data_IF_233233634562
#
_entry.id   IF_233233634562
#
_cell.length_a   1.000
_cell.length_b   1.000
_cell.length_c   1.000
_cell.angle_alpha   90.00
_cell.angle_beta   90.00
_cell.angle_gamma   90.00
#
_symmetry.space_group_name_H-M   'P 1'
#
loop_
_entity.id
_entity.type
_entity.pdbx_description
1 polymer ?
#
# COMPACT_ATOMS: atom_id res chain seq x y z
N UNK A 1 11.95 -18.69 7.46
CA UNK A 1 12.02 -17.90 6.95
C UNK A 1 13.46 -17.95 6.25
N UNK A 2 13.24 -17.32 4.53
CA UNK A 2 14.62 -17.58 3.80
C UNK A 2 15.78 -16.21 4.01
N UNK A 3 16.86 -16.86 3.87
CA UNK A 3 17.54 -16.42 3.76
C UNK A 3 17.69 -14.77 2.71
N UNK A 4 18.29 -13.80 3.39
CA UNK A 4 18.38 -12.81 2.51
C UNK A 4 18.75 -12.67 1.39
N UNK A 5 18.38 -11.64 0.24
CA UNK A 5 18.87 -11.94 -0.91
C UNK A 5 20.47 -11.65 -1.03
N UNK A 6 21.10 -12.07 -2.16
CA UNK A 6 22.54 -12.16 -2.22
C UNK A 6 23.04 -12.00 -1.13
N UNK A 7 23.07 -13.02 -0.06
CA UNK A 7 23.75 -13.89 0.90
C UNK A 7 24.47 -14.22 0.46
N UNK A 8 25.91 -14.37 0.68
CA UNK A 8 26.81 -15.33 0.68
C UNK A 8 26.93 -16.49 1.36
N UNK A 9 26.64 -17.70 0.41
CA UNK A 9 27.13 -18.79 1.17
C UNK A 9 27.93 -19.51 0.58
N UNK A 10 29.08 -19.32 0.65
CA UNK A 10 30.63 -19.66 0.19
C UNK A 10 31.30 -20.45 1.68
N UNK A 11 30.91 -19.88 2.93
CA UNK A 11 31.58 -19.43 4.14
C UNK A 11 30.70 -19.74 5.40
N UNK A 12 29.42 -20.81 5.33
CA UNK A 12 28.83 -20.80 6.23
C UNK A 12 29.43 -21.74 7.28
N UNK A 13 28.79 -20.95 8.94
CA UNK A 13 29.31 -21.91 10.24
C UNK A 13 27.62 -22.56 10.63
N UNK A 14 27.89 -23.18 11.00
CA UNK A 14 26.53 -23.85 11.56
C UNK A 14 26.76 -24.03 12.85
N UNK A 15 25.55 -23.61 13.58
CA UNK A 15 25.54 -23.64 14.99
C UNK A 15 24.35 -24.61 15.53
N UNK A 16 24.93 -26.16 16.04
CA UNK A 16 23.72 -27.03 15.86
C UNK A 16 24.25 -27.23 17.73
N UNK A 17 23.09 -27.46 18.00
CA UNK A 17 23.12 -28.01 20.01
C UNK A 17 22.46 -29.17 20.05
N UNK A 18 23.19 -30.41 20.37
CA UNK A 18 22.55 -31.70 20.15
C UNK A 18 22.47 -31.64 22.34
N UNK A 19 20.99 -32.66 22.43
CA UNK A 19 20.79 -32.02 23.67
C UNK A 19 21.47 -33.18 24.34
N UNK A 20 21.75 -34.38 24.22
CA UNK A 20 22.52 -35.23 24.88
C UNK A 20 24.44 -35.18 24.83
N UNK A 21 24.66 -34.93 25.69
CA UNK A 21 26.29 -33.87 26.23
C UNK A 21 27.49 -35.35 25.07
N UNK A 22 27.01 -36.79 25.24
CA UNK A 22 27.60 -37.45 24.10
C UNK A 22 27.09 -38.03 23.10
N UNK A 23 26.84 -36.66 22.40
CA UNK A 23 26.27 -36.97 20.93
C UNK A 23 27.23 -36.08 19.82
N UNK A 24 27.60 -37.65 19.10
CA UNK A 24 28.20 -37.15 17.35
C UNK A 24 27.53 -36.22 16.60
N UNK A 25 27.77 -35.81 16.28
CA UNK A 25 27.29 -34.87 14.99
C UNK A 25 27.73 -34.74 14.14
N UNK A 26 27.93 -34.99 12.77
CA UNK A 26 27.96 -34.95 11.66
C UNK A 26 27.35 -34.11 10.50
N UNK A 27 27.92 -33.82 9.47
CA UNK A 27 27.35 -32.90 8.59
C UNK A 27 27.77 -33.45 6.93
N UNK A 28 26.68 -34.27 5.82
CA UNK A 28 26.88 -34.09 4.73
C UNK A 28 26.19 -32.48 3.85
N UNK A 29 26.98 -32.03 2.52
CA UNK A 29 26.54 -31.28 1.69
C UNK A 29 25.66 -32.18 0.80
N UNK A 30 24.56 -31.90 0.29
CA UNK A 30 23.72 -32.35 -0.77
C UNK A 30 23.62 -34.18 -0.89
N UNK A 31 23.95 -34.58 -1.79
CA UNK A 31 24.46 -36.14 -1.29
C UNK A 31 25.76 -36.75 -0.75
N UNK A 32 26.91 -35.76 -0.85
CA UNK A 32 27.57 -36.02 -0.10
C UNK A 32 28.26 -36.77 0.75
N UNK A 33 28.93 -37.66 1.43
CA UNK A 33 29.54 -37.84 2.87
C UNK A 33 29.50 -37.16 4.22
N UNK A 34 29.21 -38.25 4.97
CA UNK A 34 29.42 -37.09 6.26
C UNK A 34 30.30 -37.02 6.73
N UNK A 35 30.83 -35.63 7.66
CA UNK A 35 31.83 -35.69 7.95
C UNK A 35 31.71 -34.90 8.98
N UNK A 36 32.53 -35.57 10.13
CA UNK A 36 32.13 -34.79 11.60
C UNK A 36 32.39 -33.12 11.72
N UNK A 37 31.29 -32.42 12.29
CA UNK A 37 31.09 -31.03 12.46
C UNK A 37 31.80 -30.69 13.96
N UNK A 38 32.64 -29.51 13.46
CA UNK A 38 32.75 -28.48 14.46
C UNK A 38 32.45 -27.45 14.70
N UNK A 39 32.30 -26.52 15.33
CA UNK A 39 31.89 -25.43 15.40
C UNK A 39 32.43 -24.15 14.70
N UNK A 40 33.80 -24.64 14.49
CA UNK A 40 34.74 -23.59 13.87
C UNK A 40 34.90 -23.96 11.83
N UNK A 41 34.38 -24.93 12.15
CA UNK A 41 34.10 -25.34 10.17
C UNK A 41 33.14 -24.80 9.92
N UNK A 42 33.96 -24.22 8.07
CA UNK A 42 32.82 -23.30 7.26
C UNK A 42 32.23 -24.46 6.24
N UNK A 43 30.96 -24.33 5.58
CA UNK A 43 31.14 -24.91 4.78
C UNK A 43 30.61 -24.37 3.24
N UNK A 44 30.82 -24.40 2.37
CA UNK A 44 30.36 -23.75 1.31
C UNK A 44 29.00 -24.53 0.36
N UNK A 45 28.03 -24.07 0.58
CA UNK A 45 26.87 -24.00 0.61
C UNK A 45 26.02 -23.14 -1.20
N UNK A 46 27.27 -23.09 -1.90
CA UNK A 46 26.57 -21.88 -2.91
C UNK A 46 26.14 -22.93 -4.24
N UNK A 47 26.98 -24.07 -4.21
CA UNK A 47 26.43 -24.96 -5.15
C UNK A 47 25.41 -25.67 -4.62
N UNK A 48 25.47 -25.93 -3.55
CA UNK A 48 23.96 -26.89 -3.13
C UNK A 48 23.49 -26.37 -1.54
N UNK A 49 22.14 -25.87 -1.34
CA UNK A 49 21.36 -25.18 -0.45
C UNK A 49 20.90 -26.39 0.16
N UNK A 50 21.10 -27.95 0.26
CA UNK A 50 20.64 -29.16 0.74
C UNK A 50 21.93 -29.54 2.12
N UNK A 51 21.33 -29.39 3.22
CA UNK A 51 22.32 -30.09 3.97
C UNK A 51 21.99 -31.24 4.65
N UNK A 52 22.26 -32.15 5.35
CA UNK A 52 22.16 -33.57 5.98
C UNK A 52 23.27 -33.20 7.38
N UNK A 53 22.28 -33.32 8.36
CA UNK A 53 22.38 -33.51 9.66
C UNK A 53 22.58 -35.10 10.22
N UNK A 54 23.01 -35.35 10.65
CA UNK A 54 23.57 -36.62 11.47
C UNK A 54 23.60 -36.77 12.89
N UNK A 55 22.71 -37.23 13.65
CA UNK A 55 23.24 -37.13 14.92
C UNK A 55 23.33 -38.50 15.73
N UNK A 56 24.26 -38.89 16.56
CA UNK A 56 24.20 -39.97 16.72
C UNK A 56 24.45 -40.01 18.69
N UNK A 57 23.60 -40.69 19.19
CA UNK A 57 23.53 -40.85 20.64
C UNK A 57 23.62 -42.16 20.98
N UNK A 58 24.47 -42.41 22.30
CA UNK A 58 24.81 -43.45 22.88
C UNK A 58 23.37 -44.21 23.40
N UNK A 59 23.05 -45.83 23.10
CA UNK A 59 22.08 -46.08 24.22
C UNK A 59 22.19 -46.58 25.18
N UNK A 60 21.77 -46.13 26.29
CA UNK A 60 21.95 -46.26 27.68
C UNK A 60 21.97 -47.99 27.82
N UNK A 61 23.41 -48.15 28.24
CA UNK A 61 23.11 -49.92 29.01
C UNK A 61 23.60 -50.48 27.42
N UNK A 62 23.91 -50.29 26.63
CA UNK A 62 24.56 -50.95 25.48
C UNK A 62 25.74 -50.10 24.68
N UNK A 63 26.83 -51.18 23.56
CA UNK A 63 27.45 -50.67 23.10
C UNK A 63 26.88 -49.58 21.68
N UNK A 64 25.47 -49.92 21.84
CA UNK A 64 24.83 -49.54 19.85
C UNK A 64 24.74 -47.44 20.48
N UNK A 65 24.28 -47.08 19.13
CA UNK A 65 24.21 -45.74 18.97
C UNK A 65 22.62 -45.72 18.16
N UNK A 66 21.80 -44.90 18.73
CA UNK A 66 20.75 -44.63 18.41
C UNK A 66 21.25 -43.29 16.83
N UNK A 67 20.70 -43.18 15.78
CA UNK A 67 20.95 -42.52 14.58
C UNK A 67 19.75 -41.68 13.70
N UNK A 68 19.78 -40.39 13.86
CA UNK A 68 18.77 -39.52 13.01
C UNK A 68 19.33 -38.54 12.25
N UNK A 69 18.22 -38.40 11.34
CA UNK A 69 19.20 -37.44 10.27
C UNK A 69 18.33 -37.01 10.05
N UNK A 70 18.56 -35.37 9.76
CA UNK A 70 17.59 -33.96 9.49
C UNK A 70 18.11 -34.08 7.91
N UNK A 71 17.21 -33.51 7.58
CA UNK A 71 17.17 -32.76 6.20
C UNK A 71 17.04 -31.56 6.26
N UNK A 72 18.07 -30.06 6.08
CA UNK A 72 17.70 -29.01 6.38
C UNK A 72 17.99 -28.62 4.69
N UNK A 73 17.13 -27.87 3.98
CA UNK A 73 17.33 -27.11 2.67
C UNK A 73 16.94 -25.24 3.08
N UNK A 74 18.20 -24.69 2.77
CA UNK A 74 18.63 -22.98 2.69
C UNK A 74 18.09 -22.41 1.90
N UNK A 75 16.30 -21.88 1.79
CA UNK A 75 15.56 -21.13 1.42
C UNK A 75 16.18 -19.89 1.20
N UNK A 76 16.43 -19.56 -0.28
CA UNK A 76 16.95 -17.51 -0.32
C UNK A 76 16.02 -17.31 -1.82
N UNK A 77 16.28 -16.28 -1.44
CA UNK A 77 15.27 -15.35 -2.47
C UNK A 77 16.02 -15.07 -3.82
N UNK A 78 15.33 -15.93 -4.74
CA UNK A 78 16.23 -15.31 -5.74
C UNK A 78 16.71 -14.31 -6.58
N UNK A 79 15.33 -12.80 -5.94
CA UNK A 79 15.05 -11.74 -6.73
C UNK A 79 15.08 -11.38 -5.18
N UNK A 80 15.74 -9.80 -5.33
CA UNK A 80 15.76 -9.31 -4.01
C UNK A 80 14.18 -8.67 -3.90
N UNK A 81 13.77 -9.21 -2.64
CA UNK A 81 12.17 -8.89 -2.27
C UNK A 81 11.81 -7.50 -2.27
N UNK A 82 13.32 -6.59 -1.74
CA UNK A 82 12.59 -4.76 -1.89
C UNK A 82 13.09 -3.90 -3.12
N UNK A 83 13.49 -5.21 -4.31
CA UNK A 83 12.99 -4.70 -5.80
C UNK A 83 11.90 -4.47 -6.28
N UNK A 84 11.38 -3.78 -6.81
CA UNK A 84 10.33 -3.28 -8.03
C UNK A 84 11.18 -3.55 -9.75
N UNK A 85 10.61 -4.56 -10.10
CA UNK A 85 11.08 -4.44 -11.44
C UNK A 85 9.95 -3.99 -12.53
N UNK A 86 10.52 -2.83 -13.01
CA UNK A 86 8.88 -1.43 -13.53
C UNK A 86 8.84 -2.07 -15.04
N UNK A 87 8.15 -1.91 -15.63
CA UNK A 87 8.25 -1.92 -16.93
C UNK A 87 6.70 -1.10 -17.70
N UNK A 88 6.78 -0.26 -18.62
CA UNK A 88 6.16 0.31 -19.07
C UNK A 88 4.89 -0.45 -20.12
N UNK A 89 3.87 -0.55 -19.40
CA UNK A 89 2.68 -1.33 -19.96
C UNK A 89 1.70 -0.78 -20.90
N UNK A 90 1.02 -1.24 -22.15
CA UNK A 90 0.42 -0.93 -22.87
C UNK A 90 -0.93 -0.31 -22.36
N UNK A 91 -1.52 0.38 -22.58
CA UNK A 91 -2.97 0.68 -21.93
C UNK A 91 -3.89 2.02 -22.85
N UNK A 92 -5.10 1.76 -22.70
CA UNK A 92 -6.04 2.25 -23.45
C UNK A 92 -7.03 3.61 -22.82
N UNK A 93 -6.95 4.52 -23.17
CA UNK A 93 -8.44 5.89 -22.46
C UNK A 93 -7.56 5.74 -20.87
N UNK A 94 -6.43 6.16 -20.80
CA UNK A 94 -5.51 6.50 -19.58
C UNK A 94 -6.07 8.00 -19.11
N UNK A 95 -6.58 7.69 -18.04
CA UNK A 95 -6.46 9.51 -17.53
C UNK A 95 -5.35 10.63 -17.41
N UNK A 96 -5.73 11.75 -18.16
CA UNK A 96 -4.90 12.68 -18.36
C UNK A 96 -3.89 13.42 -16.79
N UNK A 97 -4.80 13.39 -15.90
CA UNK A 97 -4.66 13.78 -14.58
C UNK A 97 -4.41 15.48 -14.64
N UNK A 98 -4.91 15.86 -15.65
CA UNK A 98 -4.52 17.53 -16.01
C UNK A 98 -4.79 18.41 -14.60
N UNK A 99 -5.72 17.72 -13.79
CA UNK A 99 -6.78 18.91 -13.11
C UNK A 99 -6.38 18.19 -11.74
N UNK A 100 -5.54 16.81 -11.93
CA UNK A 100 -5.62 16.38 -10.40
C UNK A 100 -6.72 15.36 -9.83
N UNK A 101 -6.20 14.05 -10.09
CA UNK A 101 -7.28 13.50 -8.51
C UNK A 101 -7.73 13.79 -7.57
N UNK A 102 -9.11 13.58 -7.77
CA UNK A 102 -9.84 13.87 -6.87
C UNK A 102 -10.49 12.38 -5.55
N UNK A 103 -10.41 11.78 -6.12
CA UNK A 103 -10.73 10.44 -5.86
C UNK A 103 -10.22 9.09 -6.44
N UNK A 104 -10.01 8.16 -5.74
CA UNK A 104 -9.93 6.86 -5.89
C UNK A 104 -10.88 5.69 -5.24
N UNK A 105 -11.50 4.75 -5.61
CA UNK A 105 -12.48 4.00 -5.33
C UNK A 105 -12.30 2.97 -5.96
N UNK A 106 -11.70 1.96 -4.76
CA UNK A 106 -11.02 0.88 -4.82
C UNK A 106 -12.38 -0.20 -4.59
N UNK A 107 -12.48 -0.90 -5.68
CA UNK A 107 -13.64 -2.23 -6.00
C UNK A 107 -13.07 -2.99 -5.17
N UNK A 108 -13.70 -4.37 -5.33
CA UNK A 108 -13.65 -5.75 -5.25
C UNK A 108 -11.94 -6.14 -6.18
N UNK A 109 -12.42 -5.96 -7.78
CA UNK A 109 -12.14 -6.20 -8.76
C UNK A 109 -12.09 -4.07 -9.64
N UNK A 110 -10.64 -4.36 -10.16
CA UNK A 110 -10.76 -2.68 -10.46
C UNK A 110 -10.81 -1.65 -9.52
N UNK A 111 -11.17 -0.56 -9.97
CA UNK A 111 -11.39 0.79 -9.30
C UNK A 111 -12.29 1.41 -10.27
N UNK A 112 -12.79 2.79 -9.50
CA UNK A 112 -13.37 3.88 -10.55
C UNK A 112 -12.32 5.26 -10.36
N UNK A 113 -11.98 6.12 -10.31
CA UNK A 113 -11.27 7.32 -10.62
C UNK A 113 -11.84 8.51 -10.86
N UNK A 114 -12.14 8.96 -9.78
CA UNK A 114 -12.61 10.55 -9.88
C UNK A 114 -11.60 11.67 -10.32
N UNK A 115 -11.61 12.23 -11.33
CA UNK A 115 -10.39 13.39 -11.86
C UNK A 115 -10.74 14.51 -12.55
N UNK A 116 -9.78 15.34 -12.67
CA UNK A 116 -10.25 16.15 -13.52
C UNK A 116 -9.39 16.85 -14.82
N UNK A 117 -10.37 16.63 -15.91
CA UNK A 117 -9.41 17.44 -16.98
C UNK A 117 -9.72 18.99 -17.35
N UNK A 118 -8.39 19.53 -17.25
CA UNK A 118 -8.51 20.97 -17.49
C UNK A 118 -9.26 21.27 -16.61
N UNK A 119 -10.94 21.60 -17.12
CA UNK A 119 -11.90 22.28 -16.64
C UNK A 119 -13.10 21.52 -16.24
N UNK A 120 -13.14 20.43 -17.01
CA UNK A 120 -14.13 19.09 -17.05
C UNK A 120 -13.77 18.46 -15.99
N UNK A 121 -14.88 18.16 -15.18
CA UNK A 121 -15.11 16.35 -14.57
C UNK A 121 -15.22 14.99 -15.03
N UNK A 122 -14.36 14.06 -15.18
CA UNK A 122 -14.17 12.99 -15.31
C UNK A 122 -14.50 12.07 -14.46
N UNK A 123 -15.09 11.14 -14.73
CA UNK A 123 -15.08 9.87 -13.79
C UNK A 123 -14.96 8.34 -14.95
N UNK A 124 -13.53 7.68 -14.54
CA UNK A 124 -13.37 6.87 -15.43
C UNK A 124 -12.62 5.60 -14.17
N UNK A 125 -13.32 4.13 -14.48
CA UNK A 125 -13.04 3.03 -14.47
C UNK A 125 -12.61 1.88 -15.05
N UNK A 126 -11.44 0.85 -14.17
CA UNK A 126 -11.58 0.06 -14.93
C UNK A 126 -11.79 -1.95 -14.16
N UNK A 127 -11.52 -2.79 -14.70
CA UNK A 127 -12.87 -3.52 -14.03
C UNK A 127 -11.64 -4.51 -13.59
N UNK A 128 -10.63 -4.80 -13.74
CA UNK A 128 -9.52 -5.81 -13.42
C UNK A 128 -8.25 -5.33 -13.53
N UNK A 129 -7.65 -5.07 -14.41
CA UNK A 129 -6.13 -4.16 -14.24
C UNK A 129 -6.36 -2.70 -15.02
N UNK A 130 -5.43 -1.82 -14.82
CA UNK A 130 -5.89 0.01 -15.09
C UNK A 130 -4.87 -0.07 -16.44
N UNK A 131 -5.02 -1.27 -17.31
CA UNK A 131 -4.61 -1.60 -18.71
C UNK A 131 -5.64 -0.64 -19.73
N UNK A 132 -6.63 -0.69 -19.43
CA UNK A 132 -8.18 -0.27 -20.26
C UNK A 132 -9.00 0.69 -19.23
N UNK A 133 -9.04 1.38 -19.87
CA UNK A 133 -10.34 2.33 -18.46
C UNK A 133 -11.17 2.21 -19.47
N UNK A 134 -12.37 2.89 -18.91
CA UNK A 134 -13.76 3.26 -19.17
C UNK A 134 -14.49 4.74 -19.28
N UNK A 135 -15.17 5.56 -19.78
CA UNK A 135 -15.28 6.72 -19.29
C UNK A 135 -16.98 6.11 -18.68
N UNK A 136 -17.10 7.07 -17.73
CA UNK A 136 -18.55 7.00 -17.25
C UNK A 136 -18.91 7.83 -16.56
N UNK A 137 -20.40 8.14 -16.85
CA UNK A 137 -21.08 9.60 -17.15
C UNK A 137 -21.46 10.12 -16.01
N UNK A 138 -21.25 11.30 -15.43
CA UNK A 138 -21.80 11.73 -14.38
C UNK A 138 -23.24 12.87 -14.59
N UNK A 139 -23.81 12.07 -15.22
CA UNK A 139 -25.22 12.35 -15.54
C UNK A 139 -26.30 12.95 -14.54
N UNK A 140 -26.99 13.93 -14.11
CA UNK A 140 -27.69 14.70 -13.00
C UNK A 140 -26.72 15.55 -11.95
N UNK A 141 -25.33 15.70 -12.64
CA UNK A 141 -24.42 16.54 -11.85
C UNK A 141 -24.41 17.80 -13.07
N UNK A 142 -24.23 18.71 -12.88
CA UNK A 142 -24.57 20.26 -13.83
C UNK A 142 -23.07 19.99 -13.80
N UNK A 143 -22.82 20.63 -15.29
CA UNK A 143 -21.04 21.15 -15.66
C UNK A 143 -20.87 22.15 -15.06
N UNK A 144 -21.24 23.06 -14.89
CA UNK A 144 -20.62 23.67 -14.04
C UNK A 144 -20.68 23.70 -13.21
N UNK A 145 -20.44 22.53 -12.25
CA UNK A 145 -20.21 22.32 -10.90
C UNK A 145 -19.11 21.82 -10.70
N UNK A 146 -17.89 21.60 -10.34
CA UNK A 146 -16.88 21.42 -9.62
C UNK A 146 -17.17 20.17 -8.72
N UNK A 147 -16.95 19.03 -9.12
CA UNK A 147 -16.74 17.72 -7.79
C UNK A 147 -15.77 17.57 -7.62
N UNK A 148 -15.45 17.70 -6.03
CA UNK A 148 -14.26 17.35 -5.11
C UNK A 148 -13.91 16.36 -4.03
N UNK A 149 -14.86 15.06 -4.17
CA UNK A 149 -14.68 13.73 -3.83
C UNK A 149 -15.47 12.70 -4.21
N UNK A 150 -15.14 11.48 -4.27
CA UNK A 150 -15.84 10.42 -4.12
C UNK A 150 -15.62 9.68 -3.54
N UNK A 151 -16.58 8.42 -2.62
CA UNK A 151 -16.73 7.81 -1.62
C UNK A 151 -17.99 6.71 -2.07
N UNK A 152 -17.96 5.47 -1.46
CA UNK A 152 -19.32 4.44 -1.32
C UNK A 152 -19.53 4.35 0.16
N UNK A 153 -20.78 3.84 0.09
CA UNK A 153 -21.89 3.67 1.59
C UNK A 153 -22.15 2.28 0.86
N UNK A 154 -21.72 1.18 1.70
CA UNK A 154 -22.33 0.04 0.71
C UNK A 154 -21.64 0.26 -0.64
N UNK A 155 -22.68 -0.62 -1.19
CA UNK A 155 -22.91 -0.46 -2.89
C UNK A 155 -23.11 0.74 -3.52
N UNK A 156 -24.00 1.93 -2.95
CA UNK A 156 -24.23 3.14 -3.08
C UNK A 156 -23.02 3.78 -3.66
N UNK A 157 -22.29 4.57 -4.35
CA UNK A 157 -21.67 5.60 -5.03
C UNK A 157 -22.33 7.09 -4.59
N UNK A 158 -21.15 7.89 -3.82
CA UNK A 158 -21.50 9.40 -3.75
C UNK A 158 -20.19 10.17 -4.25
N UNK A 159 -20.65 11.41 -5.04
CA UNK A 159 -19.64 12.69 -5.16
C UNK A 159 -20.10 13.67 -4.55
N UNK A 160 -19.66 14.66 -4.29
CA UNK A 160 -19.76 15.89 -3.57
C UNK A 160 -19.16 16.86 -4.63
N UNK A 161 -19.54 18.59 -4.58
CA UNK A 161 -18.95 19.49 -5.47
C UNK A 161 -18.47 20.59 -4.28
N UNK A 162 -18.20 21.53 -5.22
CA UNK A 162 -17.45 22.61 -4.24
C UNK A 162 -18.88 23.96 -4.00
N UNK A 163 -20.05 23.36 -4.42
CA UNK A 163 -21.06 24.04 -4.33
C UNK A 163 -21.53 23.19 -2.46
N UNK A 164 -21.03 22.70 -2.37
CA UNK A 164 -21.26 21.48 -1.08
C UNK A 164 -22.47 20.71 -1.16
N UNK A 165 -22.46 20.42 -2.58
CA UNK A 165 -23.78 19.55 -2.50
C UNK A 165 -23.28 17.85 -2.53
N UNK A 166 -24.06 16.73 -2.19
CA UNK A 166 -23.81 15.43 -2.29
C UNK A 166 -24.98 15.02 -3.48
N UNK A 167 -24.40 14.47 -3.91
CA UNK A 167 -24.72 13.60 -4.83
C UNK A 167 -24.44 11.98 -4.89
N UNK A 168 -25.50 10.73 -5.06
CA UNK A 168 -25.78 9.82 -4.81
C UNK A 168 -25.79 8.89 -6.12
N UNK A 169 -25.66 8.12 -6.73
CA UNK A 169 -25.84 7.29 -7.86
C UNK A 169 -26.98 6.36 -7.68
N UNK A 170 -27.89 6.26 -8.31
CA UNK A 170 -28.96 5.72 -8.50
C UNK A 170 -28.74 5.43 -10.29
N UNK A 171 -29.16 4.05 -10.40
CA UNK A 171 -29.05 3.49 -11.51
C UNK A 171 -29.10 4.67 -12.84
N UNK A 172 -27.75 4.71 -12.87
CA UNK A 172 -26.88 5.36 -13.81
C UNK A 172 -26.47 6.55 -13.42
N UNK A 173 -27.30 7.50 -13.09
CA UNK A 173 -27.82 9.07 -12.76
C UNK A 173 -27.29 9.27 -11.27
N UNK A 174 -26.68 10.56 -11.52
CA UNK A 174 -26.31 11.16 -10.19
C UNK A 174 -27.71 12.07 -9.50
N UNK A 175 -28.13 11.55 -8.60
CA UNK A 175 -28.76 12.43 -7.53
C UNK A 175 -28.60 13.62 -6.38
N UNK A 176 -29.14 14.50 -6.36
CA UNK A 176 -28.88 15.54 -5.38
C UNK A 176 -29.25 15.07 -4.03
N UNK A 177 -28.57 14.84 -3.11
CA UNK A 177 -29.14 14.50 -1.79
C UNK A 177 -29.33 15.80 -0.91
N UNK A 178 -30.19 15.90 -0.79
CA UNK A 178 -30.58 17.74 -0.14
C UNK A 178 -29.87 18.02 1.34
N UNK A 179 -29.82 19.13 2.06
CA UNK A 179 -29.52 20.03 3.27
C UNK A 179 -28.67 18.63 4.26
N UNK A 180 -27.52 18.21 3.69
CA UNK A 180 -26.28 17.84 3.84
C UNK A 180 -25.17 18.45 4.61
N UNK A 181 -25.11 19.86 3.93
CA UNK A 181 -24.19 20.74 3.94
C UNK A 181 -22.57 19.45 3.94
N UNK A 182 -22.22 18.10 3.32
CA UNK A 182 -21.05 17.89 3.25
C UNK A 182 -20.51 18.42 1.75
N UNK A 183 -19.41 19.21 2.37
CA UNK A 183 -18.24 19.34 1.24
C UNK A 183 -17.24 18.46 0.92
N UNK A 184 -16.60 17.54 1.32
CA UNK A 184 -16.16 16.48 1.12
C UNK A 184 -16.14 14.73 1.90
N UNK A 185 -16.03 13.96 1.00
CA UNK A 185 -16.21 12.56 1.20
C UNK A 185 -14.69 11.60 1.57
N UNK A 186 -14.41 11.22 3.25
CA UNK A 186 -12.93 10.73 3.40
C UNK A 186 -12.51 9.31 3.01
N UNK A 187 -14.29 8.70 3.61
CA UNK A 187 -13.93 7.02 3.15
C UNK A 187 -15.10 6.62 4.03
N UNK A 188 -15.41 4.61 4.17
CA UNK A 188 -15.93 4.41 4.53
C UNK A 188 -15.47 3.72 5.76
N UNK A 189 -16.26 3.57 7.00
CA UNK A 189 -15.92 3.30 8.25
C UNK A 189 -17.15 2.03 8.51
N UNK A 190 -17.23 1.32 9.92
CA UNK A 190 -18.29 0.70 10.08
C UNK A 190 -18.54 0.98 11.29
N UNK A 191 -19.62 1.67 12.34
CA UNK A 191 -19.68 1.79 13.32
C UNK A 191 -19.33 0.95 14.44
N UNK A 192 -19.53 1.22 16.04
CA UNK A 192 -19.46 0.12 16.71
C UNK A 192 -20.64 -0.71 17.12
N UNK A 193 -21.91 -0.46 15.78
CA UNK A 193 -22.96 -1.46 15.69
C UNK A 193 -23.08 -2.29 14.43
N UNK A 194 -21.33 -2.02 14.04
CA UNK A 194 -21.49 -3.00 12.83
C UNK A 194 -22.03 -2.10 11.23
N UNK A 195 -22.88 -0.73 11.63
CA UNK A 195 -23.54 -0.57 10.75
C UNK A 195 -22.68 0.47 9.65
N UNK A 196 -22.22 0.38 8.62
CA UNK A 196 -21.79 1.21 7.11
C UNK A 196 -21.94 2.61 7.49
N UNK A 197 -21.12 3.45 7.64
CA UNK A 197 -20.89 4.79 7.62
C UNK A 197 -19.89 5.58 6.92
N UNK A 198 -19.73 6.75 6.22
CA UNK A 198 -19.14 7.89 5.62
C UNK A 198 -18.44 8.80 6.59
N UNK A 199 -16.61 8.77 6.91
CA UNK A 199 -16.37 10.04 7.42
C UNK A 199 -16.57 11.18 6.24
N UNK A 200 -16.72 12.24 6.97
CA UNK A 200 -17.10 13.05 5.72
C UNK A 200 -16.71 15.16 6.73
N UNK A 201 -16.77 15.19 5.72
CA UNK A 201 -16.50 17.27 6.21
C UNK A 201 -17.38 17.55 5.77
N UNK A 202 -18.21 18.67 6.99
CA UNK A 202 -19.19 19.06 6.25
C UNK A 202 -19.15 20.85 7.12
N UNK A 203 -19.63 21.33 5.98
CA UNK A 203 -19.77 22.78 6.32
C UNK A 203 -20.49 23.21 6.97
N UNK A 204 -20.77 24.14 8.33
CA UNK A 204 -21.81 24.22 8.91
C UNK A 204 -21.44 25.65 9.73
N UNK A 205 -22.31 26.84 9.77
CA UNK A 205 -21.68 28.21 10.40
C UNK A 205 -20.33 28.84 9.53
N UNK A 206 -20.21 28.39 8.61
CA UNK A 206 -18.47 28.85 7.98
C UNK A 206 -17.37 27.86 8.29
N UNK A 207 -17.67 27.12 9.06
CA UNK A 207 -16.15 26.33 9.61
C UNK A 207 -16.74 24.95 9.24
N UNK A 208 -15.51 24.14 8.64
CA UNK A 208 -15.56 22.93 8.68
C UNK A 208 -15.27 21.94 10.02
N UNK A 209 -16.30 21.25 9.62
CA UNK A 209 -16.15 19.95 11.15
C UNK A 209 -16.22 18.56 10.32
N UNK A 210 -15.85 17.80 11.11
CA UNK A 210 -15.99 16.33 11.02
C UNK A 210 -17.29 15.59 11.16
N UNK A 211 -17.70 14.95 10.36
CA UNK A 211 -19.14 14.11 10.71
C UNK A 211 -19.31 12.78 10.06
N UNK A 212 -20.11 12.17 10.28
CA UNK A 212 -20.42 10.75 9.97
C UNK A 212 -21.74 10.64 9.20
N UNK A 213 -22.02 10.50 8.26
CA UNK A 213 -22.87 10.19 7.35
C UNK A 213 -23.28 8.58 6.96
N UNK A 214 -24.66 8.53 7.44
CA UNK A 214 -25.71 7.29 7.12
C UNK A 214 -26.01 6.70 5.81
N UNK A 215 -26.07 7.80 5.23
CA UNK A 215 -27.20 7.37 4.04
C UNK A 215 -28.43 8.49 3.65
N UNK A 216 -28.48 9.03 5.00
CA UNK A 216 -29.40 9.94 5.18
C UNK A 216 -28.90 11.05 5.74
N UNK A 217 -28.29 11.32 6.74
CA UNK A 217 -28.19 12.47 7.87
C UNK A 217 -26.80 12.08 8.09
N UNK A 218 -26.37 13.60 8.77
CA UNK A 218 -25.13 13.52 9.28
C UNK A 218 -25.10 13.72 10.39
N UNK A 219 -24.89 12.92 11.10
CA UNK A 219 -24.28 13.02 12.75
C UNK A 219 -22.40 14.05 12.88
N UNK A 220 -23.31 14.74 13.56
CA UNK A 220 -22.50 16.38 13.51
C UNK A 220 -21.86 16.15 14.93
N UNK A 221 -20.42 15.87 15.23
CA UNK A 221 -20.01 16.48 16.36
C UNK A 221 -19.39 17.47 16.32
N UNK A 222 -18.58 18.23 16.98
CA UNK A 222 -18.30 19.81 16.77
C UNK A 222 -16.51 19.76 16.89
N UNK A 223 -16.19 18.87 16.09
CA UNK A 223 -14.55 18.85 15.78
C UNK A 223 -14.34 19.51 14.68
N UNK A 224 -13.65 20.47 15.05
CA UNK A 224 -12.92 21.16 13.89
C UNK A 224 -12.42 20.08 13.24
N UNK A 225 -12.25 20.44 11.80
CA UNK A 225 -10.87 20.10 11.03
C UNK A 225 -9.66 20.81 10.89
N UNK A 226 -8.31 20.12 11.45
CA UNK A 226 -7.53 20.83 11.48
C UNK A 226 -6.68 21.56 10.12
N UNK A 227 -6.21 22.45 10.25
CA UNK A 227 -5.72 23.01 9.03
C UNK A 227 -4.10 22.15 8.00
N UNK A 228 -4.35 21.45 8.84
CA UNK A 228 -2.70 20.37 7.73
C UNK A 228 -3.65 19.21 8.04
N UNK A 229 -4.88 18.95 7.93
CA UNK A 229 -5.47 18.12 7.90
C UNK A 229 -5.63 17.58 5.82
N UNK A 230 -5.21 16.59 5.37
CA UNK A 230 -4.64 16.09 3.83
C UNK A 230 -5.88 16.35 3.10
N UNK A 231 -5.65 17.64 2.13
CA UNK A 231 -6.33 17.93 1.40
C UNK A 231 -7.14 17.05 0.54
N UNK A 232 -8.35 17.26 -0.20
CA UNK A 232 -8.99 15.78 -0.85
C UNK A 232 -8.30 15.41 -2.14
N UNK A 233 -8.59 14.32 -2.77
CA UNK A 233 -7.57 13.17 -3.45
C UNK A 233 -6.50 12.59 -2.98
N UNK A 234 -6.10 13.09 -1.08
CA UNK A 234 -6.03 11.79 -0.69
C UNK A 234 -6.07 10.53 -0.81
N UNK A 235 -4.83 9.70 -0.63
CA UNK A 235 -5.18 8.42 -0.48
C UNK A 235 -5.99 8.22 0.80
N UNK A 236 -6.78 6.78 1.08
CA UNK A 236 -7.69 7.06 2.39
C UNK A 236 -7.35 4.76 1.86
N UNK A 237 -7.74 4.37 3.19
CA UNK A 237 -8.03 2.95 3.30
C UNK A 237 -8.56 2.70 4.62
N UNK A 238 -9.74 1.97 4.95
CA UNK A 238 -10.50 1.34 5.70
C UNK A 238 -9.48 -0.12 6.05
N UNK A 239 -9.24 -0.31 7.54
CA UNK A 239 -8.56 -1.91 7.89
C UNK A 239 -9.50 -2.33 8.84
N UNK A 240 -10.25 -3.46 8.54
CA UNK A 240 -10.65 -4.18 9.87
C UNK A 240 -10.00 -4.25 11.23
N UNK A 241 -10.12 -4.44 12.24
CA UNK A 241 -9.39 -4.91 12.86
C UNK A 241 -10.26 -6.01 13.70
N UNK A 242 -9.67 -7.34 13.36
CA UNK A 242 -10.77 -8.74 13.61
C UNK A 242 -10.67 -9.45 15.47
N UNK A 243 -10.17 -8.17 15.96
CA UNK A 243 -9.63 -8.32 17.44
C UNK A 243 -10.64 -8.02 18.49
N UNK A 244 -11.13 -6.48 17.37
CA UNK A 244 -11.88 -5.65 18.50
C UNK A 244 -13.27 -5.20 17.65
N UNK A 245 -13.20 -6.03 16.53
CA UNK A 245 -14.56 -5.92 15.62
C UNK A 245 -14.95 -4.44 15.29
N UNK A 246 -13.72 -3.70 15.20
CA UNK A 246 -13.86 -2.11 14.44
C UNK A 246 -13.13 -1.77 13.29
N UNK A 247 -13.43 -1.16 12.36
CA UNK A 247 -13.33 -0.42 11.08
C UNK A 247 -12.27 0.57 11.99
N UNK A 248 -10.88 0.57 10.96
CA UNK A 248 -9.77 2.23 11.32
C UNK A 248 -9.62 2.45 10.05
N UNK A 249 -10.24 3.91 10.20
CA UNK A 249 -10.13 4.75 8.06
C UNK A 249 -8.69 5.09 8.74
N UNK A 250 -7.84 5.16 7.72
CA UNK A 250 -6.44 5.85 7.30
C UNK A 250 -6.60 6.55 6.19
N UNK A 251 -5.46 7.66 6.17
CA UNK A 251 -5.85 8.99 5.67
C UNK A 251 -4.25 9.37 5.29
N UNK A 252 -3.85 9.12 4.26
CA UNK A 252 -2.40 9.78 3.79
C UNK A 252 -2.15 11.01 3.15
N UNK A 253 -1.01 12.10 4.17
CA UNK A 253 -0.72 13.48 4.02
C UNK A 253 0.80 13.41 3.92
N UNK A 254 0.78 14.64 3.76
CA UNK A 254 2.22 15.46 3.66
C UNK A 254 2.09 16.68 5.07
N UNK A 255 3.02 17.03 5.67
CA UNK A 255 3.36 18.07 6.35
C UNK A 255 4.76 18.97 5.93
N UNK A 256 4.47 20.75 6.07
CA UNK A 256 5.98 21.00 6.55
C UNK A 256 6.13 21.25 7.31
N UNK A 257 7.43 21.19 8.05
CA UNK A 257 7.60 21.94 9.54
C UNK A 257 9.18 21.97 9.17
N UNK A 258 9.51 23.53 9.58
CA UNK A 258 10.64 23.97 9.50
C UNK A 258 11.81 23.63 8.21
N UNK A 259 10.61 23.82 7.43
CA UNK A 259 10.98 23.75 5.36
C UNK A 259 11.56 22.51 4.80
N UNK A 260 11.25 21.22 5.85
CA UNK A 260 11.10 19.90 5.75
C UNK A 260 9.79 19.39 5.54
N UNK A 261 9.89 18.81 4.41
CA UNK A 261 8.00 17.68 4.24
C UNK A 261 8.29 16.70 4.96
N UNK A 262 7.46 15.82 5.33
CA UNK A 262 7.18 15.01 6.07
C UNK A 262 5.90 14.32 5.61
N UNK A 263 6.31 12.67 5.15
CA UNK A 263 4.89 11.92 5.36
C UNK A 263 4.02 11.91 6.83
N UNK A 264 2.97 12.24 6.87
CA UNK A 264 1.56 11.72 7.58
C UNK A 264 0.67 10.69 7.58
N UNK A 265 0.18 10.15 8.44
CA UNK A 265 -1.17 9.16 8.82
C UNK A 265 -1.73 9.50 9.49
N UNK A 266 -3.16 10.08 9.08
CA UNK A 266 -4.08 10.45 9.84
C UNK A 266 -5.11 9.06 10.17
N UNK A 267 -5.89 9.13 11.09
CA UNK A 267 -6.40 7.72 11.61
C UNK A 267 -7.31 8.49 12.14
N UNK A 268 -8.74 7.40 12.38
CA UNK A 268 -9.63 7.30 13.19
C UNK A 268 -10.56 6.27 13.01
N UNK A 269 -11.25 5.56 14.15
CA UNK A 269 -11.96 4.61 14.66
C UNK A 269 -13.53 5.37 14.58
N UNK A 270 -13.67 6.34 14.69
CA UNK A 270 -15.16 6.74 15.10
C UNK A 270 -15.60 8.05 14.16
N UNK A 271 -14.71 8.32 12.94
CA UNK A 271 -14.70 9.55 11.90
C UNK A 271 -15.08 10.82 12.37
N UNK A 272 -14.81 11.20 13.48
CA UNK A 272 -15.15 12.47 13.86
C UNK A 272 -13.36 13.09 14.80
N UNK A 273 -13.19 12.04 15.42
CA UNK A 273 -11.89 12.25 16.12
C UNK A 273 -11.03 11.98 15.61
N UNK A 274 -9.45 12.53 14.69
CA UNK A 274 -8.22 12.08 14.44
C UNK A 274 -7.41 12.19 15.07
N UNK A 275 -6.57 11.33 14.98
CA UNK A 275 -4.97 11.23 15.52
C UNK A 275 -4.23 11.35 14.22
N UNK A 276 -2.99 11.72 14.04
CA UNK A 276 -1.70 12.03 13.50
C UNK A 276 -0.73 11.70 13.91
N UNK A 277 -0.25 10.51 12.90
CA UNK A 277 1.21 10.05 12.97
C UNK A 277 2.27 10.83 12.04
N UNK A 278 3.09 11.30 12.45
CA UNK A 278 4.34 11.75 12.00
C UNK A 278 5.08 10.88 11.76
N UNK A 279 5.74 10.74 11.10
CA UNK A 279 7.09 10.01 10.90
C UNK A 279 8.79 11.07 10.69
N UNK A 280 9.33 10.59 11.36
CA UNK A 280 10.72 11.19 11.55
C UNK A 280 11.35 11.51 10.11
N UNK A 281 11.36 10.56 8.96
CA UNK A 281 11.51 10.65 7.66
C UNK A 281 10.88 11.87 6.85
N UNK A 282 11.81 12.72 6.70
CA UNK A 282 11.70 13.99 5.85
C UNK A 282 11.51 13.36 4.13
N UNK A 283 11.00 13.89 2.95
CA UNK A 283 11.04 13.65 1.89
C UNK A 283 12.64 14.34 1.58
N UNK A 284 12.91 13.74 0.48
CA UNK A 284 14.61 13.84 0.21
C UNK A 284 14.30 15.59 -0.83
N UNK A 285 13.13 15.77 -0.97
CA UNK A 285 12.87 17.26 -2.01
C UNK A 285 11.62 17.41 -1.96
N UNK A 286 11.13 18.74 -2.03
CA UNK A 286 9.91 19.22 -2.11
C UNK A 286 8.56 18.61 -2.66
N UNK A 287 7.67 17.86 -2.39
CA UNK A 287 6.85 16.90 -3.23
C UNK A 287 6.22 17.92 -4.06
N UNK A 288 5.51 17.66 -5.13
CA UNK A 288 4.81 18.73 -6.18
C UNK A 288 3.56 17.99 -6.10
N UNK A 289 3.40 16.74 -6.32
CA UNK A 289 2.61 15.37 -6.41
C UNK A 289 2.87 14.48 -5.30
N UNK A 290 2.08 13.61 -5.07
CA UNK A 290 2.18 12.72 -3.88
C UNK A 290 0.58 11.35 -4.01
N UNK A 291 1.47 10.57 -3.71
CA UNK A 291 0.40 8.92 -4.34
C UNK A 291 0.95 8.21 -3.42
N UNK A 292 -0.06 7.41 -2.29
CA UNK A 292 -0.41 6.52 -1.65
C UNK A 292 -0.94 4.94 -2.22
N UNK A 293 -0.47 3.74 -2.29
CA UNK A 293 -1.67 2.54 -2.63
C UNK A 293 -0.70 1.71 -1.40
N UNK A 294 -1.83 0.96 -0.42
CA UNK A 294 -1.69 0.38 0.57
C UNK A 294 -2.18 -1.31 0.05
N UNK A 295 -1.33 -2.55 0.37
CA UNK A 295 -1.40 -3.72 0.38
C UNK A 295 -2.17 -4.58 1.30
N UNK A 296 -3.40 -4.48 1.82
CA UNK A 296 -3.95 -5.46 3.19
C UNK A 296 -3.66 -6.34 3.17
N UNK A 297 -3.13 -7.41 2.08
CA UNK A 297 -2.50 -8.96 2.35
C UNK A 297 -1.22 -8.64 3.08
N UNK A 298 -0.22 -7.93 3.15
CA UNK A 298 1.12 -7.56 3.73
C UNK A 298 1.19 -6.72 4.89
N UNK A 299 0.09 -5.61 5.16
CA UNK A 299 0.15 -4.54 5.10
C UNK A 299 0.97 -3.14 5.34
N UNK A 300 1.65 -3.88 3.72
CA UNK A 300 2.44 -2.96 3.33
C UNK A 300 1.73 -1.13 2.68
N UNK A 301 2.69 -0.56 2.34
CA UNK A 301 2.24 0.57 1.92
C UNK A 301 3.31 1.35 1.02
N UNK A 302 3.17 1.95 -0.36
CA UNK A 302 4.03 2.33 -0.99
C UNK A 302 3.79 3.81 -1.79
N UNK A 303 4.14 4.82 -1.26
CA UNK A 303 4.35 5.95 -1.51
C UNK A 303 5.10 6.50 -2.53
N UNK A 304 4.65 7.59 -3.36
CA UNK A 304 5.84 7.85 -4.83
C UNK A 304 5.14 9.16 -4.80
N UNK A 305 6.48 10.41 -4.63
CA UNK A 305 6.45 11.62 -4.32
C UNK A 305 7.08 12.12 -6.02
N UNK A 306 6.44 12.81 -7.01
CA UNK A 306 6.79 13.91 -7.82
C UNK A 306 8.06 14.49 -7.35
N UNK A 307 8.22 15.20 -7.80
CA UNK A 307 9.60 16.16 -7.53
C UNK A 307 9.59 17.19 -8.52
N UNK A 308 10.57 18.05 -8.38
CA UNK A 308 10.74 19.09 -9.52
C UNK A 308 11.67 18.49 -10.82
N UNK A 309 12.44 17.48 -9.88
CA UNK A 309 13.62 16.58 -10.66
C UNK A 309 13.21 15.48 -10.81
N UNK A 310 12.06 14.76 -10.37
CA UNK A 310 11.97 13.16 -10.49
C UNK A 310 11.29 12.64 -9.56
N UNK A 311 11.13 11.61 -9.43
CA UNK A 311 10.53 10.39 -8.72
C UNK A 311 11.42 9.79 -7.75
N UNK A 312 11.12 9.74 -6.16
CA UNK A 312 11.08 9.04 -4.92
C UNK A 312 9.97 8.44 -4.81
N UNK A 313 10.67 7.15 -4.25
CA UNK A 313 9.93 5.95 -3.19
C UNK A 313 10.10 5.72 -1.93
N UNK A 314 9.21 5.64 -1.36
CA UNK A 314 9.03 5.45 0.06
C UNK A 314 7.88 3.94 0.54
N UNK A 315 8.57 3.47 1.36
CA UNK A 315 7.72 2.10 1.77
C UNK A 315 7.87 1.71 3.08
N UNK A 316 6.98 1.32 3.60
CA UNK A 316 6.06 0.84 4.92
C UNK A 316 5.70 -0.02 4.90
N UNK A 317 6.24 -1.04 6.18
CA UNK A 317 6.01 -2.18 6.62
C UNK A 317 4.91 -2.33 7.73
N UNK A 318 4.39 -1.01 7.99
CA UNK A 318 3.23 -1.24 9.40
C UNK A 318 2.36 -0.65 8.96
N UNK A 319 2.27 -0.74 7.76
CA UNK A 319 0.36 0.37 7.15
C UNK A 319 0.55 2.04 6.99
N UNK A 320 2.21 2.19 6.63
CA UNK A 320 2.02 3.72 7.09
C UNK A 320 2.10 4.95 8.24
N UNK A 321 2.91 3.60 9.04
CA UNK A 321 3.44 4.42 10.21
C UNK A 321 4.52 4.93 10.36
N UNK A 322 5.46 4.24 10.14
CA UNK A 322 6.78 4.77 9.21
C UNK A 322 7.05 4.64 8.17
N UNK A 323 8.45 5.38 7.97
CA UNK A 323 8.31 4.99 6.09
C UNK A 323 9.75 4.57 6.01
N UNK A 324 10.46 4.14 5.30
CA UNK A 324 12.13 3.46 5.16
C UNK A 324 11.99 4.47 3.26
N UNK A 325 13.12 5.34 3.36
CA UNK A 325 13.48 5.44 1.39
C UNK A 325 13.83 4.40 1.23
N UNK A 326 13.07 4.17 -0.21
CA UNK A 326 13.68 3.03 -0.42
C UNK A 326 15.26 3.09 -1.53
N UNK A 327 16.17 2.12 -0.47
CA UNK A 327 17.28 2.20 -1.14
C UNK A 327 17.27 1.68 -2.49
N UNK A 328 18.04 2.24 -3.27
CA UNK A 328 17.95 2.13 -4.76
C UNK A 328 17.34 1.45 -5.37
N UNK A 329 16.08 1.36 -4.75
CA UNK A 329 14.70 0.57 -5.81
C UNK A 329 15.28 0.79 -7.26
N UNK A 330 16.17 0.23 -7.46
CA UNK A 330 16.41 0.09 -9.25
C UNK A 330 15.12 -0.04 -9.98
N UNK A 331 14.62 2.03 -10.19
CA UNK A 331 13.42 1.99 -10.89
C UNK A 331 13.69 1.09 -12.34
N UNK A 332 14.55 -0.36 -12.26
CA UNK A 332 15.02 -0.37 -13.56
C UNK A 332 13.35 -0.65 -14.13
N UNK A 333 13.97 -0.02 -15.25
CA UNK A 333 12.62 0.21 -16.36
C UNK A 333 12.03 1.43 -16.18
N UNK A 334 12.53 2.73 -15.07
CA UNK A 334 11.80 3.82 -15.15
C UNK A 334 12.56 4.76 -15.02
N UNK A 335 12.98 5.52 -15.68
CA UNK A 335 13.81 6.89 -15.59
C UNK A 335 13.18 8.01 -14.86
N UNK A 336 13.61 8.01 -13.39
CA UNK A 336 13.00 9.09 -12.39
C UNK A 336 12.80 10.28 -13.10
N UNK A 337 13.43 10.83 -13.88
CA UNK A 337 13.60 12.39 -13.94
C UNK A 337 12.39 12.43 -15.20
N UNK A 338 11.61 11.32 -15.63
CA UNK A 338 10.44 11.69 -16.68
C UNK A 338 9.28 11.85 -15.48
N UNK A 339 9.46 11.67 -14.78
CA UNK A 339 8.16 12.16 -13.60
C UNK A 339 8.28 13.49 -12.90
N UNK A 340 9.20 13.83 -13.64
CA UNK A 340 9.40 15.26 -13.21
C UNK A 340 8.14 16.07 -13.40
N UNK A 341 7.68 16.86 -12.09
CA UNK A 341 6.63 17.83 -12.24
C UNK A 341 5.48 17.16 -12.80
N UNK A 342 5.52 15.59 -12.76
CA UNK A 342 4.42 14.97 -13.54
C UNK A 342 3.13 14.78 -12.13
N UNK A 343 2.22 14.99 -12.48
CA UNK A 343 0.94 13.94 -11.92
C UNK A 343 1.32 12.82 -11.81
N UNK A 344 1.37 12.12 -10.69
CA UNK A 344 1.01 10.33 -10.58
C UNK A 344 0.11 10.31 -9.89
N UNK A 345 -0.67 8.99 -10.15
CA UNK A 345 -1.21 8.28 -9.13
C UNK A 345 -0.87 6.85 -9.20
N UNK A 346 -1.00 6.37 -7.81
CA UNK A 346 -0.81 4.75 -7.89
C UNK A 346 -1.62 4.03 -7.60
N UNK A 347 -2.09 2.50 -8.25
CA UNK A 347 -3.16 2.20 -8.04
C UNK A 347 -2.16 0.37 -7.61
N UNK A 348 -3.31 -0.45 -6.91
CA UNK A 348 -3.08 -1.46 -6.60
C UNK A 348 -3.40 -2.73 -7.75
N UNK A 349 -2.77 -3.66 -7.82
CA UNK A 349 -3.28 -4.73 -9.03
C UNK A 349 -3.93 -5.41 -8.11
N UNK A 350 -4.61 -6.62 -8.74
CA UNK A 350 -5.36 -7.26 -8.52
C UNK A 350 -4.87 -8.30 -7.87
N UNK A 351 -3.56 -8.71 -7.58
CA UNK A 351 -3.21 -9.33 -6.28
C UNK A 351 -2.13 -8.46 -5.66
N UNK A 352 -1.51 -9.27 -4.55
CA UNK A 352 -0.28 -8.03 -4.08
C UNK A 352 0.94 -8.27 -4.49
N UNK A 353 1.26 -8.72 -5.38
CA UNK A 353 2.09 -8.25 -6.22
C UNK A 353 2.52 -7.38 -7.09
N UNK A 354 1.79 -6.78 -7.93
CA UNK A 354 1.82 -6.12 -8.83
C UNK A 354 1.43 -4.26 -8.08
N UNK A 355 2.07 -3.64 -8.62
CA UNK A 355 1.79 -2.03 -8.38
C UNK A 355 1.99 -1.43 -9.16
N UNK A 356 0.70 -0.64 -10.15
CA UNK A 356 0.54 0.50 -11.14
C UNK A 356 0.57 1.62 -10.87
N UNK A 357 1.63 2.41 -11.40
CA UNK A 357 2.13 3.74 -11.40
C UNK A 357 1.53 4.56 -12.83
N UNK A 358 0.75 5.47 -13.01
CA UNK A 358 0.29 6.44 -13.63
C UNK A 358 0.67 7.50 -13.64
N UNK A 359 1.20 8.04 -14.88
CA UNK A 359 1.85 9.37 -15.04
C UNK A 359 1.10 9.79 -15.97
N UNK A 360 0.38 11.19 -15.04
CA UNK A 360 -0.16 11.70 -15.99
C UNK A 360 0.56 12.78 -16.99
N UNK A 361 -0.61 13.34 -17.97
CA UNK A 361 0.45 14.35 -18.69
C UNK A 361 -0.72 14.31 -19.90
N UNK A 362 -0.56 15.13 -21.41
CA UNK A 362 -0.98 15.24 -22.64
C UNK A 362 -1.09 13.97 -23.47
N UNK A 363 0.23 13.09 -22.63
CA UNK A 363 0.61 11.74 -22.90
C UNK A 363 0.01 10.95 -21.75
N UNK A 364 -0.23 10.26 -21.24
CA UNK A 364 -0.13 9.93 -19.70
C UNK A 364 0.03 8.48 -20.10
N UNK A 365 0.80 7.93 -19.32
CA UNK A 365 1.54 6.35 -19.52
C UNK A 365 1.21 5.51 -17.77
N UNK A 366 1.05 4.23 -18.45
CA UNK A 366 1.04 3.19 -17.39
C UNK A 366 2.35 2.51 -16.89
N UNK A 367 2.73 2.38 -16.18
CA UNK A 367 3.90 1.50 -15.74
C UNK A 367 3.30 -0.08 -14.76
N UNK A 368 3.54 -0.93 -14.45
CA UNK A 368 3.65 -2.08 -14.03
C UNK A 368 4.52 -2.55 -13.07
N UNK A 369 4.90 -2.21 -11.90
CA UNK A 369 5.82 -2.62 -10.68
C UNK A 369 5.40 -4.12 -10.16
N UNK A 370 6.46 -4.92 -10.47
CA UNK A 370 6.04 -6.47 -10.02
C UNK A 370 6.94 -6.51 -8.24
N UNK A 371 6.54 -7.18 -7.36
CA UNK A 371 7.45 -7.87 -6.49
C UNK A 371 7.08 -8.67 -6.79
N UNK A 372 8.62 -9.41 -6.68
CA UNK A 372 9.00 -10.79 -6.33
C UNK A 372 9.25 -11.38 -5.36
N UNK A 373 8.55 -11.25 -4.35
CA UNK A 373 8.78 -11.83 -3.10
C UNK A 373 8.75 -13.12 -2.68
N UNK A 374 8.24 -13.73 -3.46
CA UNK A 374 7.54 -15.29 -3.40
C UNK A 374 8.58 -16.34 -3.82
N UNK A 375 9.48 -15.79 -4.81
CA UNK A 375 10.73 -16.66 -5.39
C UNK A 375 11.38 -16.85 -4.81
N UNK A 376 11.81 -17.78 -3.97
CA UNK A 376 12.99 -18.92 -3.40
C UNK A 376 12.64 -20.06 -3.54
N UNK A 377 14.12 -20.34 -3.80
CA UNK A 377 14.89 -21.72 -3.98
C UNK A 377 15.37 -22.11 -2.66
#
# INVERSE_FOLDING_TARGET
EPLPYGQALDKVRLRITAAAAAAQVEVALGTGNFESWTATKTYDLSSTKDLRIRVSTPVAGTNQREQYVYRVHLASYVNDPQTFQWSEVSASQLPTLEGGALGLLEQAKGAALLWRNANANQLTSYASTPTSWSSEPLSGIPSTERVTSIASLGSVRYITTSAAKLYREQSGSWIEVSGTGITRLIGPLTSTQGEPRLAVIKTEGGSQQFGLYDGSQVESRSYSVPSDFPAAGSYSYSSNDKLVGRTTLYLFGSQEHAGKHYPTRWWTTNGVQWAQDRDSLSYGARPLYETVTHLASTSESFRFVATATGLEMYFSRDGGQSWERGRDIALTGLTPSDFASKRILALKGADATHIYLLMGGAQPRLFEGLIRRSEHN
#
